data_IF_618617716024
#
_entry.id   IF_618617716024
#
_cell.length_a   1.000
_cell.length_b   1.000
_cell.length_c   1.000
_cell.angle_alpha   90.00
_cell.angle_beta   90.00
_cell.angle_gamma   90.00
#
_symmetry.space_group_name_H-M   'P 1'
#
loop_
_entity.id
_entity.type
_entity.pdbx_description
1 polymer ?
#
# COMPACT_ATOMS: atom_id res chain seq x y z
N UNK A 1 18.87 15.61 -14.94
CA UNK A 1 20.42 15.63 -14.66
C UNK A 1 21.20 16.50 -14.30
N UNK A 2 21.69 17.10 -13.04
CA UNK A 2 22.69 18.18 -12.50
C UNK A 2 23.40 18.02 -13.60
N UNK A 3 24.56 19.09 -13.68
CA UNK A 3 25.58 19.00 -14.55
C UNK A 3 26.80 18.13 -13.38
N UNK A 4 26.28 18.43 -12.17
CA UNK A 4 27.44 17.55 -11.11
C UNK A 4 27.26 16.28 -11.25
N UNK A 5 26.19 15.65 -11.63
CA UNK A 5 25.74 14.45 -11.72
C UNK A 5 26.28 13.83 -13.31
N UNK A 6 26.26 14.94 -14.14
CA UNK A 6 26.91 14.00 -15.84
C UNK A 6 28.22 14.54 -15.32
N UNK A 7 28.88 15.18 -15.07
CA UNK A 7 30.42 15.41 -15.13
C UNK A 7 31.34 14.07 -13.72
N UNK A 8 30.17 13.77 -12.95
CA UNK A 8 30.87 12.83 -11.86
C UNK A 8 30.54 11.31 -13.33
N UNK A 9 29.46 11.08 -13.81
CA UNK A 9 29.28 9.67 -14.65
C UNK A 9 30.05 9.51 -16.46
N UNK A 10 30.50 10.74 -16.51
CA UNK A 10 31.39 11.15 -17.86
C UNK A 10 33.14 10.08 -17.59
N UNK A 11 33.74 10.38 -16.51
CA UNK A 11 34.40 9.46 -16.62
C UNK A 11 34.29 7.93 -16.14
N UNK A 12 33.11 7.25 -16.27
CA UNK A 12 32.86 6.20 -15.82
C UNK A 12 32.75 5.04 -17.03
N UNK A 13 33.86 4.26 -17.51
CA UNK A 13 33.44 3.42 -18.37
C UNK A 13 32.84 2.38 -18.61
N UNK A 14 32.51 1.88 -17.22
CA UNK A 14 31.33 1.23 -17.69
C UNK A 14 29.83 1.43 -17.22
N UNK A 15 28.83 0.66 -17.93
CA UNK A 15 27.31 0.82 -17.13
C UNK A 15 27.33 0.53 -16.08
N UNK A 16 28.16 -0.66 -15.49
CA UNK A 16 27.85 -1.25 -14.18
C UNK A 16 28.24 -0.02 -12.79
N UNK A 17 29.22 0.52 -13.36
CA UNK A 17 29.63 1.42 -12.20
C UNK A 17 28.56 2.52 -12.19
N UNK A 18 28.36 3.17 -13.32
CA UNK A 18 27.27 4.09 -13.28
C UNK A 18 26.27 3.85 -12.37
N UNK A 19 26.03 2.50 -12.61
CA UNK A 19 24.54 1.75 -12.23
C UNK A 19 24.42 1.88 -10.31
N UNK A 20 25.99 1.34 -9.71
CA UNK A 20 26.26 1.14 -8.51
C UNK A 20 26.74 2.87 -7.61
N UNK A 21 26.79 3.70 -8.93
CA UNK A 21 26.76 4.61 -7.91
C UNK A 21 25.99 5.76 -8.02
N UNK A 22 24.65 5.10 -9.21
CA UNK A 22 23.16 5.59 -8.68
C UNK A 22 22.79 5.29 -7.89
N UNK A 23 22.44 4.06 -6.94
CA UNK A 23 22.46 2.98 -6.74
C UNK A 23 22.81 3.45 -5.20
N UNK A 24 24.26 4.02 -4.91
CA UNK A 24 24.68 4.21 -4.00
C UNK A 24 24.33 6.02 -3.32
N UNK A 25 23.85 6.67 -4.55
CA UNK A 25 23.50 7.80 -4.35
C UNK A 25 21.63 7.76 -4.08
N UNK A 26 21.37 7.28 -4.40
CA UNK A 26 19.59 7.26 -4.49
C UNK A 26 18.73 5.68 -4.07
N UNK A 27 19.45 4.68 -3.44
CA UNK A 27 19.22 3.46 -3.14
C UNK A 27 18.84 3.81 -1.65
N UNK A 28 19.45 4.15 -0.66
CA UNK A 28 19.25 4.86 0.91
C UNK A 28 17.87 5.31 0.89
N UNK A 29 17.28 6.49 0.04
CA UNK A 29 16.36 7.16 0.00
C UNK A 29 15.00 5.99 -0.36
N UNK A 30 15.20 5.26 -1.01
CA UNK A 30 13.89 4.30 -1.67
C UNK A 30 14.16 3.30 -0.72
N UNK A 31 14.46 2.72 -0.51
CA UNK A 31 14.82 1.83 1.06
C UNK A 31 14.49 2.34 2.25
N UNK A 32 14.23 3.83 2.77
CA UNK A 32 13.40 4.26 3.61
C UNK A 32 12.02 4.50 2.62
N UNK A 33 11.98 4.94 1.87
CA UNK A 33 10.56 5.40 1.72
C UNK A 33 9.60 4.04 1.63
N UNK A 34 10.35 2.99 1.14
CA UNK A 34 10.25 1.56 1.52
C UNK A 34 9.52 1.21 2.36
N UNK A 35 10.44 1.06 3.59
CA UNK A 35 10.45 0.94 5.39
C UNK A 35 9.12 1.86 5.68
N UNK A 36 8.62 3.01 5.59
CA UNK A 36 7.89 4.41 5.85
C UNK A 36 6.68 3.39 5.09
N UNK A 37 6.40 3.22 3.98
CA UNK A 37 5.35 2.29 3.43
C UNK A 37 4.77 1.38 4.22
N UNK A 38 6.07 0.70 4.55
CA UNK A 38 5.71 -0.54 5.22
C UNK A 38 4.97 -0.24 6.71
N UNK A 39 5.92 0.80 7.05
CA UNK A 39 5.47 1.03 8.51
C UNK A 39 3.78 2.05 8.73
N UNK A 40 3.38 2.75 7.26
CA UNK A 40 2.21 3.14 7.05
C UNK A 40 1.21 2.69 7.32
N UNK A 41 1.45 1.45 6.53
CA UNK A 41 -0.01 -0.31 6.19
C UNK A 41 0.27 -0.73 7.65
N UNK A 42 1.07 -0.77 8.59
CA UNK A 42 0.97 -1.40 10.14
C UNK A 42 -0.07 -0.76 10.87
N UNK A 43 0.78 0.15 11.03
CA UNK A 43 0.08 1.19 11.71
C UNK A 43 -1.39 1.57 11.52
N UNK A 44 -1.78 2.04 10.40
CA UNK A 44 -3.55 2.63 10.26
C UNK A 44 -3.66 1.51 10.38
N UNK A 45 -4.54 1.13 11.57
CA UNK A 45 -5.50 -0.07 11.66
C UNK A 45 -6.88 0.71 11.82
N UNK A 46 -7.84 -0.22 11.29
CA UNK A 46 -9.10 0.47 11.39
C UNK A 46 -9.94 0.50 13.23
N UNK A 47 -10.04 1.83 13.61
CA UNK A 47 -10.84 1.65 14.82
C UNK A 47 -12.32 1.11 14.71
N UNK A 48 -12.39 0.60 15.91
CA UNK A 48 -13.45 -0.47 16.03
C UNK A 48 -14.79 0.80 16.08
N UNK A 49 -15.95 0.88 15.35
CA UNK A 49 -17.10 1.24 15.05
C UNK A 49 -17.12 2.33 14.18
N UNK A 50 -15.74 2.95 13.59
CA UNK A 50 -14.69 3.69 12.91
C UNK A 50 -15.79 3.52 11.10
N UNK A 51 -15.73 4.23 10.55
CA UNK A 51 -16.53 4.29 9.29
C UNK A 51 -15.66 3.13 7.95
N UNK A 52 -15.89 2.29 7.42
CA UNK A 52 -15.26 1.37 6.84
C UNK A 52 -14.40 2.14 5.21
N UNK A 53 -15.53 2.92 4.76
CA UNK A 53 -15.54 3.61 3.93
C UNK A 53 -14.00 4.93 3.86
N UNK A 54 -14.07 5.43 5.29
CA UNK A 54 -13.07 6.11 5.17
C UNK A 54 -11.76 5.77 5.49
N UNK A 55 -11.81 4.13 6.22
CA UNK A 55 -10.52 3.42 5.98
C UNK A 55 -9.70 3.22 5.23
N UNK A 56 -10.91 2.76 3.61
CA UNK A 56 -10.69 2.31 3.05
C UNK A 56 -9.46 3.46 1.73
N UNK A 57 -10.10 4.37 1.73
CA UNK A 57 -9.73 5.71 1.26
C UNK A 57 -8.48 6.53 1.90
N UNK A 58 -8.44 5.91 3.19
CA UNK A 58 -6.98 6.45 3.71
C UNK A 58 -5.86 5.23 3.47
N UNK A 59 -5.93 4.06 3.35
CA UNK A 59 -5.42 3.82 3.04
C UNK A 59 -4.77 3.27 0.74
N UNK A 60 -5.73 3.82 0.59
CA UNK A 60 -5.67 3.89 -1.12
C UNK A 60 -4.43 5.52 -0.83
N UNK A 61 -4.60 6.02 -0.50
CA UNK A 61 -3.50 7.53 0.22
C UNK A 61 -2.46 7.24 -0.03
N UNK A 62 -2.23 6.07 1.31
CA UNK A 62 -1.16 5.36 1.40
C UNK A 62 -0.29 4.65 0.64
N UNK A 63 -0.92 3.57 -0.40
CA UNK A 63 -0.99 3.08 -1.31
C UNK A 63 -0.58 4.36 -2.53
N UNK A 64 -1.11 5.24 -2.66
CA UNK A 64 -0.76 6.49 -3.30
C UNK A 64 0.85 6.95 -3.83
N UNK A 65 1.10 7.06 -2.12
CA UNK A 65 2.15 7.82 -1.46
C UNK A 65 3.48 7.33 -2.14
N UNK A 66 3.03 5.55 -1.37
CA UNK A 66 4.14 4.24 -1.57
C UNK A 66 4.80 4.65 -3.50
N UNK A 67 3.32 4.24 -4.23
CA UNK A 67 3.73 4.52 -5.14
C UNK A 67 4.83 5.77 -5.90
N UNK A 68 4.38 6.58 -5.67
CA UNK A 68 4.88 7.60 -5.77
C UNK A 68 6.74 8.16 -5.49
N UNK A 69 6.92 6.92 -4.01
CA UNK A 69 7.73 7.18 -3.88
C UNK A 69 8.36 5.59 -4.69
N UNK A 70 8.06 5.17 -5.72
CA UNK A 70 9.10 3.81 -6.07
C UNK A 70 8.23 2.41 -5.77
N UNK A 71 7.01 2.29 -4.96
CA UNK A 71 7.37 1.38 -4.48
C UNK A 71 5.70 0.83 -4.54
N UNK A 72 5.71 0.38 -6.44
CA UNK A 72 4.64 -0.42 -6.75
C UNK A 72 3.77 -1.66 -5.82
N UNK A 73 2.79 -1.70 -5.06
CA UNK A 73 2.09 -2.76 -4.60
C UNK A 73 0.96 -3.05 -5.54
N UNK A 74 1.39 -4.61 -5.64
CA UNK A 74 0.13 -5.11 -7.03
C UNK A 74 -1.01 -5.40 -5.79
N UNK A 75 -2.60 -5.23 -7.08
CA UNK A 75 -3.76 -4.99 -6.62
C UNK A 75 -4.13 -6.12 -5.81
N UNK A 76 -3.75 -7.49 -5.78
CA UNK A 76 -4.26 -8.65 -4.72
C UNK A 76 -3.69 -8.36 -3.29
N UNK A 77 -2.48 -8.01 -3.78
CA UNK A 77 -1.49 -7.10 -2.51
C UNK A 77 -2.08 -6.39 -1.66
N UNK A 78 -2.53 -5.10 -2.56
CA UNK A 78 -3.17 -3.93 -1.86
C UNK A 78 -4.53 -4.68 -0.70
N UNK A 79 -5.60 -5.38 -1.82
CA UNK A 79 -6.59 -6.54 -1.03
C UNK A 79 -6.04 -6.46 0.21
N UNK A 80 -5.28 -7.57 0.10
CA UNK A 80 -5.03 -8.23 1.33
C UNK A 80 -4.46 -7.04 2.82
N UNK A 81 -3.51 -6.44 2.41
CA UNK A 81 -3.47 -5.12 3.33
C UNK A 81 -4.39 -4.60 3.58
N UNK A 82 -5.84 -4.28 3.09
CA UNK A 82 -6.84 -3.88 3.42
C UNK A 82 -7.60 -4.46 4.15
N UNK A 83 -7.71 -5.88 3.74
CA UNK A 83 -8.50 -7.01 5.18
C UNK A 83 -7.55 -7.22 6.21
N UNK A 84 -6.24 -7.03 6.48
CA UNK A 84 -5.73 -7.33 7.74
C UNK A 84 -5.56 -6.00 8.12
N UNK A 85 -5.91 -4.64 7.57
CA UNK A 85 -6.31 -3.65 8.34
C UNK A 85 -7.57 -3.60 9.25
N UNK A 86 -8.54 -4.32 8.53
CA UNK A 86 -10.17 -3.72 9.43
C UNK A 86 -10.11 -4.22 10.76
N UNK A 87 -10.61 -3.89 11.32
CA UNK A 87 -11.45 -3.85 12.82
C UNK A 87 -12.08 -5.13 13.04
N UNK A 88 -12.30 -5.49 14.35
CA UNK A 88 -12.16 -6.74 14.40
C UNK A 88 -13.70 -7.26 14.08
N UNK A 89 -14.56 -5.49 14.13
CA UNK A 89 -16.26 -5.85 14.03
C UNK A 89 -16.12 -6.29 12.12
N UNK A 90 -15.25 -6.82 11.65
CA UNK A 90 -15.01 -6.93 9.55
C UNK A 90 -14.61 -8.25 9.91
N UNK A 91 -14.19 -9.29 10.93
CA UNK A 91 -13.65 -10.67 10.89
C UNK A 91 -14.88 -11.50 10.61
N UNK A 92 -15.93 -11.30 10.24
CA UNK A 92 -17.08 -13.16 9.84
C UNK A 92 -16.90 -11.92 8.24
N UNK A 93 -16.61 -10.88 7.79
CA UNK A 93 -16.70 -10.47 6.40
C UNK A 93 -14.85 -10.93 5.63
N UNK A 94 -14.16 -11.00 6.58
CA UNK A 94 -12.68 -11.37 6.32
C UNK A 94 -12.83 -12.71 5.98
N UNK A 95 -13.25 -13.68 7.34
CA UNK A 95 -13.19 -14.95 7.00
C UNK A 95 -13.92 -15.25 5.99
N UNK A 96 -15.05 -14.99 5.83
CA UNK A 96 -15.89 -15.67 4.26
C UNK A 96 -15.33 -14.99 2.93
N UNK A 97 -14.65 -14.19 3.09
CA UNK A 97 -13.91 -13.56 1.96
C UNK A 97 -12.91 -14.89 1.43
N UNK A 98 -11.81 -14.92 2.63
CA UNK A 98 -10.88 -15.96 1.96
C UNK A 98 -11.47 -17.29 2.15
N UNK A 99 -12.47 -17.84 2.64
CA UNK A 99 -13.26 -19.40 3.06
C UNK A 99 -13.60 -19.46 1.33
N UNK A 100 -14.15 -18.23 0.75
CA UNK A 100 -14.84 -18.31 -0.24
C UNK A 100 -13.70 -18.20 -1.73
N UNK A 101 -12.36 -18.42 -1.03
CA UNK A 101 -11.42 -17.81 -2.21
C UNK A 101 -11.56 -16.44 -2.79
N UNK A 102 -12.56 -15.87 -2.55
CA UNK A 102 -13.15 -14.15 -3.36
C UNK A 102 -11.59 -13.47 -3.73
N UNK A 103 -12.06 -13.54 -5.00
CA UNK A 103 -11.21 -12.08 -5.75
C UNK A 103 -11.78 -10.62 -5.96
N UNK A 104 -11.40 -9.85 -5.79
CA UNK A 104 -11.78 -8.29 -6.45
C UNK A 104 -10.89 -7.71 -6.47
N UNK A 105 -11.20 -5.91 -7.33
CA UNK A 105 -10.36 -5.19 -7.26
C UNK A 105 -10.89 -4.38 -5.93
N UNK A 106 -9.94 -2.64 -5.66
CA UNK A 106 -10.05 -2.27 -4.84
C UNK A 106 -11.65 -1.88 -4.73
N UNK A 107 -12.48 -1.39 -6.00
CA UNK A 107 -13.80 -0.81 -5.96
C UNK A 107 -14.58 -1.87 -5.36
N UNK A 108 -14.74 -3.48 -5.94
CA UNK A 108 -15.57 -4.59 -5.62
C UNK A 108 -15.50 -4.16 -3.74
N UNK A 109 -14.09 -4.06 -3.65
CA UNK A 109 -14.07 -4.49 -2.26
C UNK A 109 -14.80 -3.20 -0.98
N UNK A 110 -14.52 -2.19 -1.91
CA UNK A 110 -15.44 -1.16 -1.05
C UNK A 110 -16.72 -1.43 -0.83
N UNK A 111 -17.21 -1.65 -2.00
CA UNK A 111 -18.97 -1.56 -2.60
C UNK A 111 -19.26 -2.89 -1.13
N UNK A 112 -18.55 -4.04 -0.94
CA UNK A 112 -18.96 -5.41 -0.65
C UNK A 112 -18.59 -4.46 0.55
N UNK A 113 -17.52 -4.20 1.33
CA UNK A 113 -17.56 -3.06 3.24
C UNK A 113 -19.00 -2.69 3.22
N UNK A 114 -19.09 -1.80 2.48
CA UNK A 114 -20.09 -0.82 3.14
C UNK A 114 -21.51 -1.37 3.27
N UNK A 115 -21.18 -2.64 1.63
CA UNK A 115 -22.95 -3.49 2.44
C UNK A 115 -22.84 -4.12 3.54
N UNK A 116 -21.76 -5.00 3.77
CA UNK A 116 -21.72 -5.52 5.18
C UNK A 116 -21.60 -4.55 6.78
N UNK A 117 -21.59 -3.52 6.33
CA UNK A 117 -21.40 -2.38 7.27
C UNK A 117 -22.59 -1.61 7.19
N UNK A 118 -23.41 -1.68 6.30
CA UNK A 118 -24.94 -1.15 6.74
C UNK A 118 -25.74 -2.52 6.87
N UNK A 119 -25.56 -3.16 6.55
CA UNK A 119 -26.40 -4.96 6.92
C UNK A 119 -25.84 -5.18 8.83
N UNK A 120 -24.74 -4.99 8.83
CA UNK A 120 -24.71 -5.09 10.22
C UNK A 120 -25.65 -3.77 11.71
N UNK A 121 -25.17 -2.52 11.02
CA UNK A 121 -25.81 -1.67 11.56
C UNK A 121 -27.50 -1.70 12.13
N UNK A 122 -28.17 -2.34 10.81
CA UNK A 122 -29.39 -3.02 11.41
C UNK A 122 -29.69 -3.92 11.98
N UNK A 123 -29.04 -4.48 12.46
CA UNK A 123 -28.79 -5.92 13.50
C UNK A 123 -28.78 -5.44 14.95
N UNK A 124 -28.53 -4.54 15.33
CA UNK A 124 -27.65 -3.55 16.75
C UNK A 124 -28.69 -2.32 16.88
#
# INVERSE_FOLDING_TARGET
MSDVLRKKHEEMETAYEIMESLEAMFGAPFEKARLDAVRAFMNDKMKKGSSVKAHVFNMIDHFHDAELNGTRIDEATQVGIILESLSLDFHEFVNNFVMNKKKSNLTELMNDLQNFESTNKRRG
#
